data_IF_106547574855
#
_entry.id   IF_106547574855
#
_cell.length_a   1.000
_cell.length_b   1.000
_cell.length_c   1.000
_cell.angle_alpha   90.00
_cell.angle_beta   90.00
_cell.angle_gamma   90.00
#
_symmetry.space_group_name_H-M   'P 1'
#
loop_
_entity.id
_entity.type
_entity.pdbx_description
1 polymer ?
#
# COMPACT_ATOMS: atom_id res chain seq x y z
N UNK A 1 20.03 4.45 -5.26
CA UNK A 1 19.29 3.64 -5.23
C UNK A 1 18.30 2.97 -6.61
N UNK A 2 18.04 3.84 -7.61
CA UNK A 2 17.68 3.54 -8.97
C UNK A 2 18.22 2.76 -10.25
N UNK A 3 19.98 3.02 -9.65
CA UNK A 3 20.80 2.47 -10.42
C UNK A 3 20.47 0.57 -9.73
N UNK A 4 20.70 0.90 -8.81
CA UNK A 4 20.53 -0.80 -7.75
C UNK A 4 19.66 -1.20 -8.28
N UNK A 5 18.26 -0.87 -8.27
CA UNK A 5 16.94 -1.57 -8.72
C UNK A 5 17.48 -2.04 -10.49
N UNK A 6 17.71 -1.39 -11.35
CA UNK A 6 17.73 -1.47 -12.40
C UNK A 6 18.63 -2.65 -12.66
N UNK A 7 19.61 -2.79 -11.83
CA UNK A 7 21.21 -3.77 -11.93
C UNK A 7 21.05 -4.86 -11.30
N UNK A 8 20.10 -5.26 -9.92
CA UNK A 8 20.08 -6.30 -9.29
C UNK A 8 18.38 -6.65 -9.34
N UNK A 9 17.31 -6.42 -9.96
CA UNK A 9 16.17 -6.30 -9.54
C UNK A 9 15.45 -6.02 -10.67
N UNK A 10 15.67 -6.54 -12.08
CA UNK A 10 15.25 -6.02 -13.08
C UNK A 10 15.07 -8.22 -13.78
N UNK A 11 13.85 -8.30 -14.21
CA UNK A 11 13.62 -9.27 -15.15
C UNK A 11 13.20 -8.96 -16.40
N UNK A 12 14.00 -9.48 -17.56
CA UNK A 12 12.98 -9.75 -18.77
C UNK A 12 12.36 -11.03 -19.25
N UNK A 13 10.89 -10.46 -18.83
CA UNK A 13 9.46 -11.94 -19.51
C UNK A 13 9.13 -11.42 -21.10
N UNK A 14 8.69 -12.13 -21.53
CA UNK A 14 8.08 -12.24 -23.07
C UNK A 14 6.48 -12.51 -22.67
N UNK A 15 5.95 -11.27 -23.20
CA UNK A 15 4.28 -11.46 -23.24
C UNK A 15 3.86 -11.14 -24.03
N UNK A 16 3.07 -11.86 -25.00
CA UNK A 16 2.49 -11.75 -26.85
C UNK A 16 3.61 -11.27 -27.65
N UNK A 17 4.41 -11.90 -27.53
CA UNK A 17 5.90 -11.95 -28.75
C UNK A 17 6.52 -10.80 -27.92
N UNK A 18 6.61 -10.03 -26.59
CA UNK A 18 7.41 -9.12 -26.72
C UNK A 18 8.23 -9.08 -25.93
N UNK A 19 8.98 -8.37 -25.64
CA UNK A 19 10.07 -8.86 -24.02
C UNK A 19 9.71 -7.52 -23.55
N UNK A 20 9.46 -7.74 -22.46
CA UNK A 20 9.31 -6.30 -21.43
C UNK A 20 10.51 -6.50 -20.19
N UNK A 21 10.85 -5.09 -19.75
CA UNK A 21 11.96 -5.72 -18.57
C UNK A 21 10.91 -5.26 -17.45
N UNK A 22 10.55 -5.78 -15.96
CA UNK A 22 10.29 -5.65 -15.20
C UNK A 22 11.14 -5.31 -14.17
N UNK A 23 10.54 -4.83 -12.77
CA UNK A 23 11.07 -5.07 -11.52
C UNK A 23 10.66 -5.97 -10.72
N UNK A 24 11.55 -6.78 -9.63
CA UNK A 24 10.79 -7.78 -9.17
C UNK A 24 11.80 -8.06 -7.57
N UNK A 25 11.34 -7.96 -6.58
CA UNK A 25 11.91 -8.50 -5.05
C UNK A 25 12.48 -10.04 -5.20
N UNK A 26 13.88 -9.93 -5.44
CA UNK A 26 14.72 -10.79 -5.48
C UNK A 26 15.80 -10.55 -4.68
N UNK A 27 15.28 -11.15 -3.26
CA UNK A 27 16.57 -10.56 -2.40
C UNK A 27 17.85 -12.11 -3.00
N UNK A 28 18.89 -11.23 -2.92
CA UNK A 28 20.10 -12.58 -2.84
C UNK A 28 20.55 -13.90 -1.64
N UNK A 29 19.57 -12.85 -0.68
CA UNK A 29 20.03 -14.24 0.67
C UNK A 29 19.30 -15.26 0.47
N UNK A 30 19.77 -16.46 0.98
CA UNK A 30 18.96 -17.60 0.76
C UNK A 30 18.98 -18.56 2.38
N UNK A 31 19.00 -17.83 3.20
CA UNK A 31 19.51 -18.07 4.52
C UNK A 31 18.33 -17.46 5.57
N UNK A 32 17.69 -18.29 7.11
CA UNK A 32 16.66 -17.86 7.24
C UNK A 32 17.55 -16.06 7.64
N UNK A 33 16.43 -15.20 8.27
CA UNK A 33 17.07 -14.20 8.56
C UNK A 33 17.20 -13.75 9.79
N UNK A 34 18.13 -12.85 9.92
CA UNK A 34 18.89 -13.03 11.47
C UNK A 34 18.24 -12.44 12.57
N UNK A 35 16.92 -11.83 12.15
CA UNK A 35 16.07 -11.16 12.86
C UNK A 35 15.11 -11.90 13.17
N UNK A 36 15.41 -12.99 12.47
CA UNK A 36 13.58 -14.05 13.03
C UNK A 36 14.04 -15.36 12.57
N UNK A 37 15.81 -15.82 12.73
CA UNK A 37 15.67 -16.69 12.19
C UNK A 37 14.82 -18.20 12.52
N UNK A 38 14.80 -18.42 14.36
CA UNK A 38 14.10 -19.12 14.47
C UNK A 38 12.72 -19.69 13.42
N UNK A 39 11.32 -18.45 13.01
CA UNK A 39 10.32 -18.76 12.61
C UNK A 39 10.45 -18.79 11.19
N UNK A 40 11.61 -18.41 10.49
CA UNK A 40 12.26 -18.50 9.25
C UNK A 40 12.70 -19.88 8.50
N UNK A 41 13.78 -20.39 9.96
CA UNK A 41 13.96 -22.14 9.94
C UNK A 41 12.50 -22.90 9.99
N UNK A 42 11.54 -22.23 10.72
CA UNK A 42 10.99 -23.56 10.91
C UNK A 42 9.43 -23.21 9.97
N UNK A 43 9.58 -22.38 8.70
CA UNK A 43 8.65 -22.29 8.06
C UNK A 43 9.19 -22.94 6.82
N UNK A 44 10.87 -23.41 6.62
CA UNK A 44 11.01 -24.59 5.77
C UNK A 44 10.98 -25.67 6.37
N UNK A 45 10.84 -26.02 7.46
CA UNK A 45 10.79 -27.34 7.92
C UNK A 45 10.34 -28.47 7.41
N UNK A 46 9.24 -28.46 7.07
CA UNK A 46 8.56 -29.28 6.95
C UNK A 46 8.80 -29.70 4.84
N UNK A 47 9.41 -28.74 4.01
CA UNK A 47 9.88 -28.41 2.93
C UNK A 47 10.89 -29.35 2.50
N UNK A 48 10.86 -30.16 1.69
CA UNK A 48 12.17 -31.15 0.60
C UNK A 48 13.18 -29.72 1.11
N UNK A 49 14.52 -30.49 1.48
CA UNK A 49 15.80 -29.46 1.80
C UNK A 49 16.20 -28.78 0.78
N UNK A 50 15.80 -29.47 -0.71
CA UNK A 50 16.08 -28.71 -1.93
C UNK A 50 15.51 -27.74 -2.00
N UNK A 51 14.64 -27.57 -1.62
CA UNK A 51 13.77 -26.02 -1.67
C UNK A 51 14.04 -25.04 -0.53
N UNK A 52 14.27 -25.91 0.82
CA UNK A 52 14.75 -25.00 1.53
C UNK A 52 15.29 -23.63 1.14
N UNK A 53 16.34 -23.74 0.75
CA UNK A 53 16.84 -22.10 0.27
C UNK A 53 16.29 -21.03 -0.18
N UNK A 54 14.98 -21.81 -1.50
CA UNK A 54 14.56 -20.97 -1.89
C UNK A 54 12.99 -20.35 -1.19
N UNK A 55 12.60 -21.07 -0.36
CA UNK A 55 11.44 -20.78 0.84
C UNK A 55 12.74 -19.57 1.52
N UNK A 56 13.61 -19.77 1.85
CA UNK A 56 14.30 -18.74 2.88
C UNK A 56 14.85 -17.36 1.74
N UNK A 57 15.23 -17.38 0.11
CA UNK A 57 14.99 -16.53 -0.34
C UNK A 57 13.78 -15.55 -0.77
N UNK A 58 12.47 -16.47 -0.92
CA UNK A 58 11.47 -15.77 -1.06
C UNK A 58 10.72 -14.98 0.48
N UNK A 59 11.03 -15.52 1.24
CA UNK A 59 10.96 -15.13 2.74
C UNK A 59 11.83 -13.48 2.44
N UNK A 60 13.21 -13.43 2.43
CA UNK A 60 13.91 -12.21 2.71
C UNK A 60 13.30 -11.32 1.35
N UNK A 61 12.87 -11.89 0.23
CA UNK A 61 12.34 -10.74 -0.91
C UNK A 61 10.91 -10.00 -0.17
N UNK A 62 10.21 -11.35 0.65
CA UNK A 62 9.24 -10.05 1.45
C UNK A 62 9.52 -9.46 1.93
N UNK A 63 10.48 -9.67 2.47
CA UNK A 63 10.63 -8.86 3.75
C UNK A 63 11.18 -7.61 3.40
N UNK A 64 12.25 -7.38 1.75
CA UNK A 64 12.39 -6.72 0.79
C UNK A 64 11.01 -5.32 0.37
N UNK A 65 10.00 -6.01 -0.03
CA UNK A 65 8.88 -5.63 -0.12
C UNK A 65 8.20 -4.71 0.76
N UNK A 66 8.48 -4.72 2.04
CA UNK A 66 7.83 -4.09 3.09
C UNK A 66 6.43 -4.72 3.20
N UNK A 67 6.03 -5.85 3.08
CA UNK A 67 4.96 -6.55 2.79
C UNK A 67 5.13 -7.64 3.77
N UNK A 68 5.37 -8.12 4.52
CA UNK A 68 6.14 -9.33 5.29
C UNK A 68 5.18 -9.43 6.72
N UNK A 69 4.35 -10.66 6.46
CA UNK A 69 3.96 -11.42 5.56
C UNK A 69 2.59 -11.19 5.08
N UNK A 70 2.11 -11.79 4.14
CA UNK A 70 0.51 -11.81 3.41
C UNK A 70 0.60 -13.12 2.38
N UNK A 71 -0.86 -13.20 2.48
CA UNK A 71 -1.15 -14.11 1.42
C UNK A 71 -0.55 -13.78 0.22
N UNK A 72 -0.71 -12.63 -0.43
CA UNK A 72 -0.22 -12.31 -1.85
C UNK A 72 1.14 -12.93 -1.91
N UNK A 73 1.79 -13.29 -1.20
CA UNK A 73 3.17 -14.41 -1.64
C UNK A 73 3.14 -15.15 -1.34
N UNK A 74 1.84 -16.14 -1.19
CA UNK A 74 1.95 -17.53 -0.76
C UNK A 74 1.15 -18.56 -1.83
N UNK A 75 1.59 -19.51 -2.60
CA UNK A 75 0.85 -19.42 -3.81
C UNK A 75 -0.21 -20.37 -3.02
N UNK A 76 -0.45 -20.72 -1.81
CA UNK A 76 -1.65 -20.98 -1.27
C UNK A 76 -2.67 -20.37 -0.76
N UNK A 77 -2.68 -18.75 -0.63
CA UNK A 77 -2.71 -17.81 -0.01
C UNK A 77 -3.07 -17.96 1.82
N UNK A 78 -1.87 -19.24 2.59
CA UNK A 78 -2.43 -19.65 4.01
C UNK A 78 -1.24 -19.82 4.48
N UNK A 79 -0.02 -20.88 3.75
CA UNK A 79 1.04 -21.38 4.45
C UNK A 79 1.92 -21.30 4.02
N UNK A 80 3.12 -20.70 5.30
CA UNK A 80 4.46 -19.85 4.72
C UNK A 80 5.44 -20.86 4.20
N UNK A 81 5.43 -22.03 4.74
CA UNK A 81 5.75 -23.18 3.26
C UNK A 81 5.53 -22.99 1.69
N UNK A 82 4.10 -22.48 1.19
CA UNK A 82 4.45 -22.00 0.13
C UNK A 82 4.75 -20.65 -0.77
N UNK A 83 5.59 -20.23 0.32
CA UNK A 83 6.15 -18.50 -0.03
C UNK A 83 6.75 -18.88 -1.45
N UNK A 84 6.38 -17.70 -2.37
CA UNK A 84 7.47 -17.58 -4.10
C UNK A 84 6.98 -16.14 -4.10
N UNK A 85 7.49 -15.41 -3.27
CA UNK A 85 7.73 -14.02 -3.69
C UNK A 85 8.65 -13.78 -5.07
N UNK A 86 9.44 -14.28 -5.10
CA UNK A 86 10.44 -14.17 -6.17
C UNK A 86 9.59 -14.63 -7.64
N UNK A 87 8.04 -15.20 -7.58
CA UNK A 87 7.96 -15.95 -8.77
C UNK A 87 6.95 -14.78 -9.12
N UNK A 88 6.09 -13.65 -7.97
CA UNK A 88 5.59 -12.45 -8.23
C UNK A 88 6.20 -11.20 -8.72
N UNK A 89 5.92 -10.48 -9.61
CA UNK A 89 6.05 -9.43 -10.19
C UNK A 89 4.96 -8.70 -10.04
N UNK A 90 5.18 -7.70 -8.67
CA UNK A 90 4.99 -6.60 -8.17
C UNK A 90 4.40 -5.64 -8.79
N UNK A 91 3.29 -5.35 -9.09
CA UNK A 91 2.03 -4.36 -9.61
C UNK A 91 3.17 -2.62 -8.95
N UNK A 92 2.82 -2.44 -7.64
CA UNK A 92 3.02 -1.25 -6.90
C UNK A 92 4.67 -1.31 -6.54
N UNK A 93 5.72 -2.49 -6.95
CA UNK A 93 6.75 -2.27 -6.94
C UNK A 93 7.00 -1.47 -8.19
N UNK A 94 6.58 -2.17 -9.66
CA UNK A 94 6.82 -1.72 -10.93
C UNK A 94 6.41 -0.25 -11.35
N UNK A 95 5.25 0.30 -10.40
CA UNK A 95 4.39 1.67 -10.32
C UNK A 95 6.08 2.91 -9.31
N UNK A 96 5.84 2.33 -8.70
CA UNK A 96 7.36 2.98 -7.32
C UNK A 96 8.22 2.97 -8.34
N UNK A 97 8.86 2.29 -9.29
CA UNK A 97 10.21 2.55 -10.02
C UNK A 97 9.64 3.73 -11.32
N UNK A 98 8.53 3.09 -11.50
CA UNK A 98 7.99 4.69 -12.62
C UNK A 98 7.90 5.76 -11.94
N UNK A 99 7.46 5.92 -10.81
CA UNK A 99 7.75 7.01 -10.14
C UNK A 99 8.90 7.63 -9.73
N UNK A 100 9.92 6.93 -9.16
CA UNK A 100 11.10 7.12 -8.96
C UNK A 100 11.81 7.57 -9.85
N UNK A 101 11.88 7.29 -11.65
CA UNK A 101 12.22 8.22 -12.88
C UNK A 101 11.53 9.27 -12.77
N UNK A 102 10.42 9.33 -12.73
CA UNK A 102 9.55 11.28 -11.99
C UNK A 102 10.53 12.05 -11.37
N UNK A 103 10.92 11.67 -10.21
CA UNK A 103 11.22 12.08 -8.93
C UNK A 103 12.64 12.71 -9.46
N UNK A 104 13.80 11.63 -10.13
CA UNK A 104 14.77 11.63 -10.47
C UNK A 104 14.87 12.94 -11.50
N UNK A 105 13.61 12.58 -12.55
CA UNK A 105 14.05 13.87 -13.65
C UNK A 105 13.62 14.90 -13.25
N UNK A 106 12.15 15.18 -12.34
CA UNK A 106 12.18 16.46 -11.36
C UNK A 106 13.55 17.21 -10.89
N UNK A 107 14.11 16.13 -9.92
CA UNK A 107 15.51 16.69 -9.49
C UNK A 107 16.83 17.59 -10.15
N UNK A 108 16.76 16.13 -11.87
CA UNK A 108 17.66 16.39 -12.32
C UNK A 108 17.52 17.90 -12.88
N UNK A 109 16.89 17.95 -12.93
CA UNK A 109 16.49 19.56 -14.04
C UNK A 109 16.31 20.79 -13.01
N UNK A 110 15.46 20.01 -11.98
CA UNK A 110 15.77 21.81 -10.51
C UNK A 110 17.66 22.01 -10.49
N UNK A 111 18.59 21.14 -10.53
CA UNK A 111 19.90 21.51 -10.59
C UNK A 111 20.85 21.69 -11.87
N UNK A 112 19.45 21.96 -12.93
CA UNK A 112 19.98 22.35 -14.23
C UNK A 112 20.00 21.28 -15.18
N UNK A 113 20.88 20.19 -14.90
CA UNK A 113 20.46 19.06 -16.04
C UNK A 113 19.85 18.22 -16.79
N UNK A 114 19.17 19.41 -17.44
CA UNK A 114 18.25 19.35 -18.77
C UNK A 114 18.51 18.15 -19.47
N UNK A 115 19.79 17.28 -20.10
CA UNK A 115 19.89 16.62 -20.90
C UNK A 115 19.66 15.55 -20.29
N UNK A 116 19.95 15.32 -18.68
CA UNK A 116 19.86 14.12 -18.06
C UNK A 116 17.99 14.33 -17.48
N UNK A 117 17.52 15.24 -17.15
CA UNK A 117 16.00 15.61 -17.27
C UNK A 117 15.27 14.71 -18.21
N UNK A 118 15.61 15.17 -19.47
CA UNK A 118 15.04 14.38 -20.86
C UNK A 118 15.29 12.89 -21.42
N UNK A 119 16.26 12.53 -20.93
CA UNK A 119 16.99 11.20 -21.06
C UNK A 119 16.08 10.20 -19.70
N UNK A 120 15.88 10.83 -18.44
CA UNK A 120 14.82 9.61 -17.70
C UNK A 120 13.65 10.47 -17.80
N UNK A 121 12.88 11.33 -18.59
CA UNK A 121 11.54 11.30 -19.13
C UNK A 121 11.25 10.26 -20.20
N UNK A 122 12.33 9.98 -21.33
CA UNK A 122 12.39 9.39 -22.20
C UNK A 122 12.17 7.84 -21.81
N UNK A 123 12.88 7.17 -20.65
CA UNK A 123 12.93 6.21 -20.36
C UNK A 123 11.99 5.81 -19.29
N UNK A 124 10.99 6.77 -18.25
CA UNK A 124 10.31 6.73 -17.96
C UNK A 124 8.70 6.12 -19.12
N UNK A 125 8.81 7.52 -19.97
CA UNK A 125 8.03 6.78 -21.35
C UNK A 125 8.25 5.70 -21.45
N UNK A 126 8.60 5.29 -22.10
CA UNK A 126 8.97 3.73 -22.43
C UNK A 126 8.58 2.53 -21.41
N UNK A 127 8.98 3.12 -20.01
CA UNK A 127 8.45 2.02 -18.76
C UNK A 127 7.26 2.32 -18.60
N UNK A 128 6.12 3.09 -19.05
CA UNK A 128 4.89 3.13 -18.94
C UNK A 128 3.91 2.34 -19.90
N UNK A 129 4.64 2.12 -21.35
CA UNK A 129 4.02 1.40 -22.08
C UNK A 129 4.23 -0.01 -21.92
N UNK A 130 5.35 -0.29 -20.73
CA UNK A 130 5.67 -1.62 -20.56
C UNK A 130 4.94 -2.11 -19.30
N UNK A 131 4.72 -1.14 -18.53
CA UNK A 131 3.32 -1.13 -17.35
C UNK A 131 2.55 -1.22 -17.70
N UNK A 132 1.72 -0.98 -18.81
CA UNK A 132 0.21 -1.11 -19.18
C UNK A 132 0.24 -2.46 -19.92
N UNK A 133 1.08 -2.70 -20.48
CA UNK A 133 1.20 -4.15 -21.40
C UNK A 133 1.50 -5.04 -20.64
N UNK A 134 2.12 -4.94 -19.32
CA UNK A 134 2.46 -6.51 -18.38
C UNK A 134 0.94 -6.14 -17.27
N UNK A 135 1.05 -5.18 -16.70
CA UNK A 135 -0.32 -5.46 -15.66
C UNK A 135 -1.64 -5.39 -15.95
N UNK A 136 -1.74 -4.20 -17.11
CA UNK A 136 -2.98 -3.49 -17.45
C UNK A 136 -3.83 -4.98 -17.61
N UNK A 137 -4.98 -4.96 -17.04
CA UNK A 137 -6.07 -6.55 -17.60
C UNK A 137 -7.13 -5.41 -18.07
N UNK A 138 -7.73 -5.47 -19.49
CA UNK A 138 -8.71 -4.75 -20.18
C UNK A 138 -9.80 -5.51 -19.56
N UNK A 139 -9.98 -6.67 -19.52
CA UNK A 139 -11.23 -7.54 -18.78
C UNK A 139 -11.84 -6.99 -17.76
N UNK A 140 -10.88 -6.69 -16.75
CA UNK A 140 -11.38 -6.76 -15.58
C UNK A 140 -11.24 -4.88 -14.86
N UNK A 141 -10.54 -4.01 -15.67
CA UNK A 141 -10.49 -2.83 -15.91
C UNK A 141 -9.58 -2.07 -14.84
N UNK A 142 -8.53 -2.94 -14.49
CA UNK A 142 -7.43 -2.90 -13.58
C UNK A 142 -6.25 -3.19 -13.77
N UNK A 143 -4.93 -2.88 -12.91
CA UNK A 143 -3.74 -3.47 -12.87
C UNK A 143 -4.19 -4.80 -11.73
N UNK A 144 -3.04 -5.68 -12.22
CA UNK A 144 -2.57 -6.44 -11.23
C UNK A 144 -1.31 -7.19 -11.59
N UNK A 145 -1.04 -8.17 -10.00
CA UNK A 145 0.06 -8.82 -10.15
C UNK A 145 0.78 -9.58 -11.55
N UNK A 146 1.76 -10.07 -11.89
CA UNK A 146 1.77 -11.05 -12.99
C UNK A 146 2.75 -11.95 -11.97
N UNK A 147 2.08 -13.51 -12.12
CA UNK A 147 3.03 -14.69 -12.06
C UNK A 147 3.71 -14.66 -13.83
N UNK A 148 5.23 -15.51 -13.03
CA UNK A 148 5.79 -15.96 -13.89
C UNK A 148 6.02 -17.20 -14.38
N UNK A 149 5.50 -17.89 -13.52
CA UNK A 149 5.42 -19.56 -13.54
C UNK A 149 4.24 -19.79 -14.34
N UNK A 150 2.69 -19.11 -14.20
CA UNK A 150 1.75 -19.15 -15.11
C UNK A 150 2.01 -18.82 -16.37
N UNK A 151 2.55 -17.22 -16.47
CA UNK A 151 2.54 -16.47 -17.31
C UNK A 151 1.24 -15.35 -17.67
N UNK A 152 0.07 -15.23 -16.18
CA UNK A 152 -0.73 -14.73 -16.20
C UNK A 152 -0.89 -13.92 -15.06
N UNK A 153 -2.05 -12.81 -15.03
CA UNK A 153 -2.33 -12.41 -13.81
C UNK A 153 -2.53 -13.06 -12.09
N UNK A 154 -2.14 -12.17 -11.24
CA UNK A 154 -2.70 -12.96 -10.06
C UNK A 154 -4.16 -12.82 -10.10
N UNK A 155 -4.81 -13.86 -9.76
CA UNK A 155 -6.18 -13.45 -9.80
C UNK A 155 -7.13 -13.12 -7.80
N UNK A 156 -6.20 -12.80 -7.00
CA UNK A 156 -6.43 -12.21 -5.89
C UNK A 156 -6.47 -11.15 -5.72
N UNK A 157 -6.89 -10.49 -5.35
CA UNK A 157 -7.17 -8.97 -5.20
C UNK A 157 -6.45 -8.02 -3.93
N UNK A 158 -5.68 -6.91 -4.08
CA UNK A 158 -4.73 -6.53 -3.08
C UNK A 158 -5.20 -5.08 -3.39
N UNK A 159 -4.96 -4.08 -2.52
CA UNK A 159 -5.02 -2.81 -2.44
C UNK A 159 -3.40 -2.26 -3.33
N UNK A 160 -2.79 -3.24 -4.01
CA UNK A 160 -1.45 -2.99 -4.50
C UNK A 160 -2.20 -2.23 -6.07
N UNK A 161 -3.31 -2.81 -5.92
CA UNK A 161 -3.76 -2.40 -7.44
C UNK A 161 -4.60 -0.92 -7.82
N UNK A 162 -4.61 -0.03 -6.58
CA UNK A 162 -4.44 1.18 -6.67
C UNK A 162 -3.08 2.09 -6.53
N UNK A 163 -2.15 1.21 -6.37
CA UNK A 163 -0.76 2.40 -6.20
C UNK A 163 -0.04 2.64 -7.75
N UNK A 164 -0.60 2.88 -8.88
CA UNK A 164 -0.47 3.20 -9.98
C UNK A 164 -1.14 4.45 -10.18
N UNK A 165 -2.38 4.34 -9.76
CA UNK A 165 -2.92 5.84 -9.15
C UNK A 165 -2.50 6.94 -8.86
N UNK A 166 -1.33 6.32 -7.69
CA UNK A 166 -0.82 6.98 -6.29
C UNK A 166 0.20 7.82 -7.37
N UNK A 167 0.66 6.77 -7.71
CA UNK A 167 2.44 7.04 -8.65
C UNK A 167 1.87 7.87 -9.98
N UNK A 168 0.66 7.67 -10.33
CA UNK A 168 0.84 8.50 -11.85
C UNK A 168 1.48 7.41 -12.68
N UNK A 169 1.68 6.41 -13.25
CA UNK A 169 2.01 5.44 -14.03
C UNK A 169 1.09 5.07 -14.63
N UNK A 170 0.68 5.90 -15.24
CA UNK A 170 -0.13 5.54 -16.61
C UNK A 170 -0.46 6.46 -17.76
N UNK A 171 -0.72 6.04 -18.88
CA UNK A 171 -1.30 7.16 -19.62
C UNK A 171 -2.15 8.60 -19.18
N UNK A 172 -1.67 9.65 -19.05
CA UNK A 172 -3.03 10.74 -18.89
C UNK A 172 -3.90 10.97 -19.29
N UNK A 173 -3.99 10.44 -20.69
CA UNK A 173 -4.99 10.11 -21.71
C UNK A 173 -6.20 9.29 -21.70
N UNK A 174 -5.73 8.49 -20.80
CA UNK A 174 -6.99 7.64 -20.33
C UNK A 174 -8.19 7.74 -18.97
N UNK A 175 -8.60 8.71 -19.22
CA UNK A 175 -9.56 8.77 -18.54
C UNK A 175 -10.61 7.86 -18.17
N UNK A 176 -11.47 7.40 -18.61
CA UNK A 176 -12.31 6.14 -18.36
C UNK A 176 -11.73 4.96 -17.72
N UNK A 177 -10.54 4.50 -17.95
CA UNK A 177 -9.77 3.63 -16.88
C UNK A 177 -9.66 3.89 -15.73
N UNK A 178 -9.71 5.05 -15.09
CA UNK A 178 -9.26 5.62 -13.94
C UNK A 178 -10.77 5.27 -13.17
N UNK A 179 -11.70 5.41 -14.02
CA UNK A 179 -13.26 5.17 -13.15
C UNK A 179 -13.59 3.99 -13.05
N UNK A 180 -12.99 2.81 -14.08
CA UNK A 180 -12.86 1.32 -14.30
C UNK A 180 -12.37 0.89 -12.49
N UNK A 181 -10.98 1.84 -12.99
CA UNK A 181 -9.97 0.69 -11.72
C UNK A 181 -10.96 1.36 -10.46
N UNK A 182 -11.57 2.36 -10.26
CA UNK A 182 -12.36 2.95 -9.44
C UNK A 182 -13.42 1.80 -9.16
N UNK A 183 -14.44 1.00 -9.98
CA UNK A 183 -15.30 0.25 -10.28
C UNK A 183 -14.70 -1.15 -9.65
N UNK A 184 -13.51 -1.56 -10.42
CA UNK A 184 -12.68 -2.98 -10.17
C UNK A 184 -12.47 -2.88 -8.81
N UNK A 185 -12.00 -2.12 -8.06
CA UNK A 185 -11.67 -1.74 -6.14
C UNK A 185 -13.09 -1.54 -5.40
N UNK A 186 -14.49 -1.70 -6.02
CA UNK A 186 -15.49 -1.43 -5.54
C UNK A 186 -15.73 -2.68 -5.45
N UNK A 187 -15.70 -3.31 -6.91
CA UNK A 187 -16.51 -4.89 -7.08
C UNK A 187 -15.97 -5.71 -6.37
N UNK A 188 -14.47 -5.34 -6.06
CA UNK A 188 -13.97 -6.52 -5.49
C UNK A 188 -14.15 -6.34 -3.63
N UNK A 189 -14.61 -5.99 -3.71
CA UNK A 189 -14.91 -5.48 -1.90
C UNK A 189 -13.90 -4.23 -0.89
N UNK A 190 -12.97 -4.16 -1.85
CA UNK A 190 -11.67 -3.52 -0.97
C UNK A 190 -12.05 -2.54 -0.32
N UNK A 191 -13.53 -1.18 -0.46
CA UNK A 191 -13.77 -0.16 -0.25
C UNK A 191 -14.79 -0.25 0.96
N UNK A 192 -15.11 -1.62 1.46
CA UNK A 192 -16.45 -1.29 1.62
C UNK A 192 -16.38 -1.53 3.00
N UNK A 193 -15.04 -1.53 3.78
CA UNK A 193 -15.08 -1.58 5.35
C UNK A 193 -14.91 -0.33 6.10
N UNK A 194 -15.51 -0.31 7.25
CA UNK A 194 -15.68 0.94 8.19
C UNK A 194 -14.51 1.52 8.65
N UNK A 195 -13.22 0.87 8.80
CA UNK A 195 -12.29 1.29 9.58
C UNK A 195 -10.74 1.45 8.14
N UNK A 196 -11.40 1.40 7.01
CA UNK A 196 -10.71 1.77 6.33
C UNK A 196 -10.12 0.45 5.23
N UNK A 197 -9.17 0.17 4.82
CA UNK A 197 -8.79 -1.01 4.06
C UNK A 197 -8.13 -1.70 3.95
N UNK A 198 -8.30 -2.77 4.01
CA UNK A 198 -7.72 -4.21 4.56
C UNK A 198 -6.34 -4.26 3.33
N UNK A 199 -5.25 -5.20 4.28
CA UNK A 199 -4.39 -5.09 3.23
C UNK A 199 -4.40 -6.77 2.56
N UNK A 200 -5.56 -7.40 3.02
CA UNK A 200 -6.12 -8.23 1.84
C UNK A 200 -7.50 -8.63 2.00
N UNK A 201 -8.16 -9.26 1.02
CA UNK A 201 -9.38 -10.13 1.69
C UNK A 201 -9.69 -11.03 1.99
N UNK A 202 -7.96 -11.91 2.41
CA UNK A 202 -8.23 -13.46 2.59
C UNK A 202 -8.06 -13.66 3.86
N UNK A 203 -9.92 -13.73 4.48
CA UNK A 203 -10.03 -14.51 5.83
C UNK A 203 -9.41 -15.43 6.22
N UNK A 204 -8.77 -16.31 5.40
CA UNK A 204 -8.66 -17.70 5.77
C UNK A 204 -7.23 -17.43 6.33
N UNK A 205 -6.53 -16.23 6.23
CA UNK A 205 -5.34 -15.93 6.33
C UNK A 205 -4.66 -15.55 7.59
N UNK A 206 -3.66 -16.25 8.06
CA UNK A 206 -3.11 -15.30 9.42
C UNK A 206 -2.19 -15.02 9.34
N UNK A 207 -1.64 -14.04 8.73
CA UNK A 207 -0.41 -13.26 8.17
C UNK A 207 -0.99 -11.69 8.63
N UNK A 208 0.56 -11.28 9.12
CA UNK A 208 0.40 -10.29 10.12
C UNK A 208 -0.44 -9.17 8.71
N UNK A 209 0.15 -9.28 7.51
CA UNK A 209 -0.64 -8.15 6.02
C UNK A 209 -1.48 -8.78 5.78
N UNK A 210 -2.51 -8.83 6.17
CA UNK A 210 -3.64 -9.45 5.72
C UNK A 210 -5.00 -9.13 6.38
N UNK A 211 -5.91 -9.90 5.65
CA UNK A 211 -7.23 -9.06 6.76
C UNK A 211 -7.28 -9.56 7.83
N UNK A 212 -7.86 -8.95 9.07
CA UNK A 212 -8.43 -7.49 9.09
C UNK A 212 -7.35 -6.66 9.31
N UNK A 213 -6.45 -6.56 8.96
CA UNK A 213 -5.62 -5.37 9.50
C UNK A 213 -5.35 -4.63 8.63
N UNK A 214 -5.53 -3.25 8.58
CA UNK A 214 -5.08 -2.28 7.69
C UNK A 214 -3.83 -1.54 8.38
N UNK A 215 -2.84 -0.84 7.26
CA UNK A 215 -1.84 -0.42 7.29
C UNK A 215 -1.84 1.17 6.56
N UNK A 216 -1.58 1.99 7.70
CA UNK A 216 -1.46 3.49 6.81
C UNK A 216 -0.70 3.86 5.59
N UNK A 217 0.15 3.50 5.50
CA UNK A 217 0.85 3.62 4.00
C UNK A 217 -0.05 2.76 2.80
N UNK A 218 -0.89 1.85 2.99
CA UNK A 218 -1.87 1.32 2.05
C UNK A 218 -2.86 1.79 1.98
N UNK A 219 -3.66 2.58 2.88
CA UNK A 219 -4.90 3.68 3.34
C UNK A 219 -4.58 4.66 2.26
N UNK A 220 -3.42 5.29 2.61
CA UNK A 220 -2.62 6.35 2.18
C UNK A 220 -2.86 6.43 0.49
N UNK A 221 -1.75 5.74 0.47
CA UNK A 221 -1.77 5.21 -1.12
C UNK A 221 -3.16 4.96 -2.10
N UNK A 222 -3.90 4.30 -1.53
CA UNK A 222 -4.95 4.13 -2.35
C UNK A 222 -6.32 5.49 -2.34
N UNK A 223 -5.66 6.32 -0.89
CA UNK A 223 -6.96 7.29 -0.71
C UNK A 223 -5.95 8.80 -1.72
N UNK A 224 -4.34 8.86 -1.69
CA UNK A 224 -3.83 9.63 -2.39
C UNK A 224 -3.79 9.70 -3.86
N UNK A 225 -3.90 8.38 -4.59
CA UNK A 225 -4.30 8.03 -5.81
C UNK A 225 -5.45 7.89 -6.77
N UNK A 226 -6.55 8.20 -5.49
CA UNK A 226 -7.95 8.37 -6.16
C UNK A 226 -8.18 10.27 -5.93
N UNK A 227 -7.22 10.84 -5.10
CA UNK A 227 -7.78 12.26 -5.02
C UNK A 227 -7.00 12.63 -6.13
N UNK A 228 -5.56 12.26 -6.66
CA UNK A 228 -4.89 12.97 -7.91
C UNK A 228 -5.44 12.63 -9.25
N UNK A 229 -6.08 11.77 -9.49
CA UNK A 229 -6.89 11.60 -10.29
C UNK A 229 -7.48 12.82 -11.22
N UNK A 230 -7.57 13.57 -10.66
CA UNK A 230 -8.56 14.77 -10.70
C UNK A 230 -10.39 14.04 -11.23
N UNK A 231 -10.68 13.58 -10.93
CA UNK A 231 -12.26 12.68 -11.29
C UNK A 231 -13.04 13.03 -10.39
N UNK A 232 -14.00 13.88 -10.13
CA UNK A 232 -14.73 14.33 -9.31
C UNK A 232 -15.12 12.90 -8.24
N UNK A 233 -16.11 12.05 -9.14
CA UNK A 233 -16.35 10.79 -8.13
C UNK A 233 -15.37 9.81 -7.18
N UNK A 234 -14.03 9.92 -7.97
CA UNK A 234 -12.74 9.63 -7.19
C UNK A 234 -12.35 10.02 -6.62
N UNK A 235 -12.49 11.27 -6.53
CA UNK A 235 -12.09 12.49 -5.36
C UNK A 235 -13.00 12.39 -3.67
N UNK A 236 -14.03 12.15 -4.13
CA UNK A 236 -15.18 11.97 -3.19
C UNK A 236 -15.29 10.71 -2.63
N UNK A 237 -14.82 9.82 -3.62
CA UNK A 237 -14.17 8.68 -2.85
C UNK A 237 -13.06 8.88 -2.17
N UNK A 238 -12.17 8.68 -2.51
CA UNK A 238 -11.14 9.90 -1.54
C UNK A 238 -10.84 10.24 -0.13
N UNK A 239 -12.04 11.21 -0.16
CA UNK A 239 -12.86 11.71 1.27
C UNK A 239 -13.18 10.76 1.99
N UNK A 240 -14.15 9.95 1.43
CA UNK A 240 -15.19 8.69 2.29
C UNK A 240 -13.81 8.17 2.90
N UNK A 241 -13.11 7.65 1.81
CA UNK A 241 -12.06 6.46 3.04
C UNK A 241 -11.15 7.29 3.64
N UNK A 242 -10.60 8.82 3.23
CA UNK A 242 -9.52 9.24 4.27
C UNK A 242 -10.73 9.63 5.75
N UNK A 243 -11.90 9.91 5.40
CA UNK A 243 -12.59 10.55 6.60
C UNK A 243 -12.64 8.96 7.68
N UNK A 244 -12.94 8.08 6.77
CA UNK A 244 -13.07 6.33 7.94
C UNK A 244 -12.01 6.15 8.20
N UNK A 245 -10.25 6.17 8.00
CA UNK A 245 -9.26 5.88 8.32
C UNK A 245 -8.95 6.97 9.63
N UNK A 246 -9.02 8.25 9.46
CA UNK A 246 -8.57 9.44 10.52
C UNK A 246 -9.59 9.28 11.73
N UNK A 247 -10.79 8.67 11.13
CA UNK A 247 -11.94 8.71 12.48
C UNK A 247 -11.68 7.39 13.37
N UNK A 248 -11.38 6.36 12.07
CA UNK A 248 -10.88 4.87 12.96
C UNK A 248 -9.49 4.89 14.03
N UNK A 249 -8.38 5.70 13.59
CA UNK A 249 -7.38 6.29 14.55
C UNK A 249 -7.77 7.41 15.42
N UNK A 250 -8.68 7.95 15.68
CA UNK A 250 -9.19 8.75 16.26
C UNK A 250 -9.86 8.56 17.43
N UNK A 251 -10.74 7.15 17.03
CA UNK A 251 -11.03 6.64 18.21
C UNK A 251 -9.97 5.87 19.12
N UNK A 252 -9.45 5.12 18.22
CA UNK A 252 -8.56 4.14 19.27
C UNK A 252 -7.81 5.40 20.28
N UNK A 253 -7.06 6.21 19.16
CA UNK A 253 -6.40 7.33 20.10
C UNK A 253 -6.95 7.84 21.31
N UNK A 254 -8.56 8.53 21.15
CA UNK A 254 -9.44 8.66 22.12
C UNK A 254 -9.19 7.86 23.94
N UNK A 255 -9.06 6.60 23.45
CA UNK A 255 -9.20 5.50 24.19
C UNK A 255 -8.04 4.86 25.15
N UNK A 256 -6.97 4.62 24.21
CA UNK A 256 -5.72 4.33 24.27
C UNK A 256 -4.36 5.51 24.70
N UNK A 257 -4.80 6.69 24.04
CA UNK A 257 -3.98 7.93 24.21
C UNK A 257 -2.69 7.93 22.97
N UNK A 258 -2.87 6.29 22.26
CA UNK A 258 -1.63 5.81 21.16
C UNK A 258 -2.15 5.57 19.61
N UNK A 259 -1.16 5.93 18.77
CA UNK A 259 -1.54 5.70 17.54
C UNK A 259 -0.56 3.75 17.28
N UNK A 260 -1.41 3.45 16.51
CA UNK A 260 -0.82 1.99 16.41
C UNK A 260 -0.14 1.52 14.82
N UNK A 261 0.41 0.57 15.12
CA UNK A 261 1.25 0.55 13.87
C UNK A 261 0.06 0.29 12.44
N UNK A 262 -0.91 -0.83 13.27
CA UNK A 262 -2.16 -1.27 12.26
C UNK A 262 -3.26 -1.66 12.83
N UNK A 263 -4.55 -1.54 12.48
CA UNK A 263 -5.68 -1.87 12.83
C UNK A 263 -6.47 -2.53 12.10
N UNK A 264 -7.50 -2.93 13.07
CA UNK A 264 -9.23 -3.75 12.54
C UNK A 264 -9.76 -2.59 11.60
N UNK A 265 -9.90 -2.98 10.41
CA UNK A 265 -10.39 -2.08 9.84
C UNK A 265 -11.84 -2.39 9.27
N UNK A 266 -12.33 -3.89 10.15
CA UNK A 266 -13.44 -4.64 9.07
C UNK A 266 -14.53 -4.20 10.26
N UNK A 267 -14.33 -5.15 11.68
CA UNK A 267 -15.15 -4.99 12.58
C UNK A 267 -15.13 -2.99 13.46
N UNK A 268 -16.57 -3.13 13.98
CA UNK A 268 -16.21 -1.94 14.66
C UNK A 268 -14.97 -1.70 15.83
N UNK A 269 -14.84 -2.79 16.78
CA UNK A 269 -13.76 -2.72 17.71
C UNK A 269 -12.81 -2.56 17.09
N UNK A 270 -11.35 -2.05 17.75
CA UNK A 270 -10.36 -1.04 17.02
C UNK A 270 -9.56 -1.76 17.00
N UNK A 271 -9.26 -2.76 17.79
CA UNK A 271 -7.74 -3.34 17.84
C UNK A 271 -7.59 -4.30 17.32
N UNK A 272 -6.45 -4.33 16.69
CA UNK A 272 -5.89 -5.90 15.77
C UNK A 272 -5.95 -6.72 16.75
N UNK A 273 -6.50 -7.97 15.46
CA UNK A 273 -6.34 -9.26 15.72
C UNK A 273 -5.30 -10.12 16.51
N UNK A 274 -3.96 -9.32 16.99
CA UNK A 274 -3.17 -10.19 17.40
C UNK A 274 -2.44 -8.43 18.15
N UNK A 275 -2.55 -8.20 19.55
CA UNK A 275 -2.21 -6.85 20.32
C UNK A 275 -0.54 -6.95 20.77
N UNK A 276 0.18 -8.15 20.58
CA UNK A 276 1.24 -8.38 21.79
C UNK A 276 2.25 -7.85 21.26
N UNK A 277 2.46 -7.77 19.28
CA UNK A 277 3.58 -7.48 18.16
C UNK A 277 3.09 -5.98 17.46
N UNK A 278 1.74 -5.30 18.03
CA UNK A 278 1.14 -3.99 17.64
C UNK A 278 2.68 -3.52 18.16
N UNK A 279 2.75 -2.29 17.28
CA UNK A 279 3.79 -0.91 17.75
C UNK A 279 3.23 0.08 17.79
N UNK A 280 3.11 1.07 18.53
CA UNK A 280 2.89 2.00 18.80
C UNK A 280 3.78 3.19 18.22
N UNK A 281 3.50 4.32 18.49
CA UNK A 281 3.75 5.96 17.84
C UNK A 281 4.80 5.10 16.80
N UNK A 282 4.30 4.61 16.21
CA UNK A 282 4.64 4.33 14.17
C UNK A 282 4.57 5.50 13.15
N UNK A 283 5.55 5.53 12.74
CA UNK A 283 5.99 6.97 11.86
C UNK A 283 5.51 6.86 10.35
N UNK A 284 5.03 5.77 10.30
CA UNK A 284 4.07 5.92 8.83
C UNK A 284 2.40 6.11 9.13
N UNK A 285 2.10 5.65 10.11
CA UNK A 285 0.53 5.90 11.02
C UNK A 285 0.67 7.47 11.27
N UNK A 286 1.63 8.08 12.08
CA UNK A 286 1.65 9.42 11.78
C UNK A 286 1.66 10.04 10.68
N UNK A 287 2.68 10.21 10.42
CA UNK A 287 2.72 10.98 8.97
C UNK A 287 1.45 10.92 8.32
N UNK A 288 0.95 9.63 7.91
CA UNK A 288 -0.08 9.27 6.63
C UNK A 288 -1.03 9.92 7.19
N UNK A 289 -1.37 9.61 8.53
CA UNK A 289 -2.73 10.89 9.30
C UNK A 289 -2.42 12.33 9.30
N UNK A 290 -1.57 12.48 9.48
CA UNK A 290 -0.76 14.03 9.80
C UNK A 290 -1.23 14.45 8.02
N UNK A 291 -0.98 14.25 6.95
CA UNK A 291 -1.35 14.45 5.73
C UNK A 291 -2.82 14.32 5.45
N UNK A 292 -3.50 13.27 5.87
CA UNK A 292 -4.77 13.53 5.53
C UNK A 292 -5.56 14.35 6.28
N UNK A 293 -5.40 14.52 7.28
CA UNK A 293 -5.59 15.33 8.16
C UNK A 293 -5.41 17.23 7.47
N UNK A 294 -4.62 17.40 7.67
CA UNK A 294 -4.32 18.65 6.48
C UNK A 294 -5.11 18.66 5.43
N UNK A 295 -4.90 17.72 4.56
CA UNK A 295 -5.56 17.87 3.06
C UNK A 295 -6.81 18.13 3.35
N UNK A 296 -7.47 17.53 4.17
CA UNK A 296 -8.78 17.22 4.40
C UNK A 296 -9.53 17.86 5.16
N UNK A 297 -8.47 18.96 6.32
CA UNK A 297 -9.41 19.67 7.42
C UNK A 297 -10.23 20.67 7.28
N UNK A 298 -10.59 21.40 6.23
CA UNK A 298 -12.06 21.87 5.79
C UNK A 298 -13.53 21.11 5.75
N UNK A 299 -12.93 19.77 5.84
CA UNK A 299 -13.90 18.57 5.38
C UNK A 299 -14.06 17.61 6.09
N UNK A 300 -13.47 17.06 6.97
CA UNK A 300 -13.46 16.11 8.00
C UNK A 300 -14.54 16.60 9.66
N UNK A 301 -15.43 15.67 9.28
CA UNK A 301 -15.80 15.68 10.65
C UNK A 301 -15.49 14.55 11.49
N UNK A 302 -15.58 14.56 13.17
CA UNK A 302 -15.76 13.80 13.64
C UNK A 302 -16.95 12.63 13.90
N UNK A 303 -16.92 11.43 13.71
CA UNK A 303 -18.13 10.92 14.02
C UNK A 303 -18.44 11.10 15.58
N UNK A 304 -19.73 11.79 15.98
CA UNK A 304 -20.07 11.91 17.65
C UNK A 304 -20.31 10.86 18.02
N UNK A 305 -20.22 9.35 17.74
CA UNK A 305 -20.37 8.44 18.44
C UNK A 305 -19.44 8.49 20.06
N UNK A 306 -19.74 9.64 20.43
CA UNK A 306 -18.93 10.13 21.80
C UNK A 306 -19.65 9.34 22.79
N UNK A 307 -19.24 8.67 23.20
CA UNK A 307 -19.74 8.08 25.14
C UNK A 307 -20.29 9.20 25.99
N UNK A 308 -21.37 8.74 26.35
CA UNK A 308 -22.07 9.35 27.38
C UNK A 308 -21.42 9.63 28.33
N UNK A 309 -20.34 10.56 28.33
CA UNK A 309 -19.63 10.61 29.90
C UNK A 309 -19.38 11.99 29.68
N UNK A 310 -20.16 12.77 30.58
CA UNK A 310 -20.23 14.32 30.48
C UNK A 310 -19.04 14.99 30.11
N UNK A 311 -19.25 16.11 29.34
CA UNK A 311 -18.42 17.42 29.21
C UNK A 311 -19.36 17.96 28.37
N UNK A 312 -19.65 19.63 28.51
CA UNK A 312 -20.33 20.38 27.44
C UNK A 312 -20.34 20.62 26.05
N UNK A 313 -21.59 21.04 26.29
CA UNK A 313 -21.65 21.92 24.52
C UNK A 313 -20.41 22.70 24.35
N UNK A 314 -19.76 22.07 22.92
CA UNK A 314 -18.76 23.08 22.35
C UNK A 314 -19.43 23.72 21.02
N UNK A 315 -19.95 24.67 21.02
CA UNK A 315 -20.49 25.65 20.47
C UNK A 315 -19.70 26.05 18.93
N UNK A 316 -20.19 26.59 17.67
CA UNK A 316 -19.30 27.11 16.82
C UNK A 316 -17.86 27.90 16.55
N UNK A 317 -16.92 26.31 16.51
CA UNK A 317 -16.02 26.93 15.94
C UNK A 317 -14.99 26.66 14.83
N UNK A 318 -14.22 27.24 14.14
CA UNK A 318 -13.80 27.16 12.76
C UNK A 318 -13.14 26.18 12.40
N UNK A 319 -13.01 25.24 11.62
CA UNK A 319 -12.13 24.20 10.73
C UNK A 319 -11.06 24.23 11.36
N UNK A 320 -10.40 25.04 11.55
CA UNK A 320 -8.73 25.28 11.98
C UNK A 320 -8.86 24.99 13.22
N UNK A 321 -10.17 25.55 14.35
CA UNK A 321 -9.93 25.14 15.78
C UNK A 321 -10.12 23.91 15.97
N UNK A 322 -11.03 22.93 15.28
CA UNK A 322 -11.29 21.79 15.42
C UNK A 322 -10.00 21.12 15.17
N UNK A 323 -8.88 21.14 14.31
CA UNK A 323 -7.97 20.73 13.76
C UNK A 323 -7.03 21.14 14.89
N UNK A 324 -6.74 22.21 15.77
CA UNK A 324 -6.15 22.59 16.26
C UNK A 324 -6.12 21.99 17.46
N UNK A 325 -7.83 22.08 17.97
CA UNK A 325 -8.13 20.82 19.09
C UNK A 325 -7.42 19.35 19.39
N UNK A 326 -7.94 19.23 17.92
CA UNK A 326 -7.48 17.71 17.62
C UNK A 326 -6.20 17.35 17.60
N UNK A 327 -5.18 18.44 16.96
CA UNK A 327 -3.98 18.16 16.88
C UNK A 327 -3.27 18.04 18.82
N UNK A 328 -3.91 18.93 19.65
CA UNK A 328 -3.90 19.30 20.82
C UNK A 328 -4.01 17.66 21.61
N UNK A 329 -5.45 17.40 21.45
CA UNK A 329 -5.56 15.94 21.18
C UNK A 329 -4.87 14.89 20.87
N UNK A 330 -3.95 15.15 20.44
CA UNK A 330 -3.24 13.88 19.35
C UNK A 330 -1.78 13.79 19.95
N UNK A 331 -1.11 15.24 19.89
CA UNK A 331 -0.03 15.58 20.15
C UNK A 331 0.29 15.81 21.40
N UNK A 332 -0.69 16.81 22.68
CA UNK A 332 -0.63 17.27 22.94
C UNK A 332 -0.86 18.99 22.94
N UNK A 333 -0.46 19.62 24.34
CA UNK A 333 -0.69 21.11 23.70
C UNK A 333 0.69 21.94 23.54
N UNK A 334 0.98 22.46 22.20
CA UNK A 334 1.68 23.19 22.11
C UNK A 334 2.06 24.55 22.76
N UNK A 335 1.35 24.84 23.64
CA UNK A 335 1.30 26.34 24.58
C UNK A 335 1.71 26.07 26.16
N UNK A 336 2.91 25.95 26.03
CA UNK A 336 3.64 26.30 27.82
C UNK A 336 2.33 27.32 28.17
#
# INVERSE_FOLDING_TARGET
EYAFWKKCRTKTISKNGKNYTIFQYISPVNTPRPEAYRSDFFAAENVPEIKRRQIWNDINSAAESGWDFSSRWLSNSKTMDTIETSNIVPVDLNALMCWNMEILAHLHGEIGDTNRRAEINIERAKFVDTFEAVFFDDREGSWFDFNLNTGERVDDTYPSIAVPLFTECYSSLNSPMLVEVLGTLQRKGLLQFPGGIPASLIRSSKQQWDYPNGFAPINHMVIEGLRKSNHPIMQQKAFELANRWINRNYEVYQTDHKLWQRYDVAEDHVRSANDDDNEEGYGWTNGALLDLMVTYSKRISVSDKTITSDVSEINDNEPIDILIKKLENIFGSWIS
#
